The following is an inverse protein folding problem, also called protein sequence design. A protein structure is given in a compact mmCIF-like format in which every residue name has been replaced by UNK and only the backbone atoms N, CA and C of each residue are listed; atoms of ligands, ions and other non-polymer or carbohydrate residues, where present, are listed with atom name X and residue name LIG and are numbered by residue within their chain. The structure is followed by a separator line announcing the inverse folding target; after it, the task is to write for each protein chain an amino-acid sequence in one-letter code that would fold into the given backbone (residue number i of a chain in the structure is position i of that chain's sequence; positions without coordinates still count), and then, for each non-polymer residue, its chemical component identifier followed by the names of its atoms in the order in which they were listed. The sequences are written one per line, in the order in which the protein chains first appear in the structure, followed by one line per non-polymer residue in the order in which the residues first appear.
data_IF_638371432303
#
_entry.id   IF_638371432303
#
_cell.length_a   1.000
_cell.length_b   1.000
_cell.length_c   1.000
_cell.angle_alpha   90.00
_cell.angle_beta   90.00
_cell.angle_gamma   90.00
#
_symmetry.space_group_name_H-M   'P 1'
#
loop_
_entity.id
_entity.type
_entity.pdbx_description
1 polymer ?
#
# COMPACT_ATOMS: atom_id res chain seq x y z
N UNK A 1 30.55 12.86 -60.11
CA UNK A 1 29.28 13.71 -59.07
C UNK A 1 28.16 13.01 -58.55
N UNK A 2 27.63 12.64 -57.44
CA UNK A 2 26.63 12.15 -56.35
C UNK A 2 27.64 10.89 -56.43
N UNK A 3 28.05 11.72 -54.82
CA UNK A 3 28.30 11.08 -53.29
C UNK A 3 26.91 11.38 -52.60
N UNK A 4 26.00 10.14 -52.18
CA UNK A 4 24.79 10.53 -51.48
C UNK A 4 25.12 10.05 -49.90
N UNK A 5 25.35 11.21 -49.31
CA UNK A 5 25.21 11.13 -48.03
C UNK A 5 23.75 10.88 -47.28
N UNK A 6 23.64 9.66 -46.77
CA UNK A 6 22.46 9.36 -45.82
C UNK A 6 22.42 10.40 -44.46
N UNK A 7 21.77 11.04 -44.14
CA UNK A 7 22.04 11.23 -42.90
C UNK A 7 21.75 10.42 -42.07
N UNK A 8 22.37 9.83 -41.12
CA UNK A 8 21.75 8.85 -39.98
C UNK A 8 20.95 9.82 -38.45
N UNK A 9 19.45 9.50 -38.78
CA UNK A 9 18.68 9.48 -37.57
C UNK A 9 19.15 9.16 -36.51
N UNK A 10 20.09 10.10 -35.45
CA UNK A 10 20.03 9.63 -34.13
C UNK A 10 19.04 9.57 -33.33
N UNK A 11 18.31 8.55 -33.07
CA UNK A 11 17.41 8.33 -32.25
C UNK A 11 17.86 8.48 -30.70
N UNK A 12 16.98 9.79 -30.07
CA UNK A 12 17.45 10.12 -29.00
C UNK A 12 16.14 8.82 -27.86
N UNK A 13 16.42 8.33 -27.18
CA UNK A 13 16.03 7.07 -26.40
C UNK A 13 16.17 8.22 -25.14
N UNK A 14 14.77 8.68 -24.38
CA UNK A 14 13.94 9.26 -23.64
C UNK A 14 14.40 8.54 -22.03
N UNK A 15 15.53 9.13 -21.57
CA UNK A 15 15.56 8.55 -20.58
C UNK A 15 14.43 8.19 -19.48
N UNK A 16 13.80 7.17 -19.19
CA UNK A 16 12.74 7.03 -18.25
C UNK A 16 13.18 7.72 -16.49
N UNK A 17 12.84 8.53 -15.87
CA UNK A 17 12.89 8.71 -14.59
C UNK A 17 12.82 7.53 -13.79
N UNK A 18 14.20 6.96 -13.26
CA UNK A 18 13.72 5.65 -11.65
C UNK A 18 12.95 5.86 -11.37
N UNK A 19 11.88 4.77 -11.07
CA UNK A 19 10.63 4.79 -10.33
C UNK A 19 11.40 5.09 -8.67
N UNK A 20 10.70 5.43 -8.12
CA UNK A 20 11.38 5.21 -6.50
C UNK A 20 11.07 4.40 -6.15
N UNK A 21 12.24 3.36 -5.65
CA UNK A 21 11.78 2.05 -4.75
C UNK A 21 11.11 2.09 -3.99
N UNK A 22 10.06 1.43 -3.93
CA UNK A 22 9.20 1.08 -2.63
C UNK A 22 9.87 0.16 -2.24
N UNK A 23 9.59 0.62 -1.05
CA UNK A 23 10.12 -0.33 0.22
C UNK A 23 8.78 -1.79 0.12
N UNK A 24 8.89 -3.04 -0.08
CA UNK A 24 7.69 -3.71 -0.10
C UNK A 24 7.08 -3.92 1.32
N UNK A 25 5.85 -4.23 1.24
CA UNK A 25 5.09 -4.01 2.45
C UNK A 25 3.78 -5.17 2.32
N UNK A 26 3.41 -5.57 3.39
CA UNK A 26 2.49 -7.07 3.62
C UNK A 26 1.35 -7.07 2.40
N UNK A 27 0.49 -7.08 2.01
CA UNK A 27 -1.19 -7.66 1.94
C UNK A 27 -1.95 -6.75 3.20
N UNK A 28 -1.45 -6.73 4.08
CA UNK A 28 -2.20 -6.56 5.12
C UNK A 28 -1.58 -4.95 5.58
N UNK A 29 -0.33 -4.62 5.86
CA UNK A 29 -0.02 -3.75 5.40
C UNK A 29 -0.23 -2.56 4.51
N UNK A 30 -0.70 -3.16 3.44
CA UNK A 30 -1.37 -2.24 2.27
C UNK A 30 -2.69 -1.53 2.54
N UNK A 31 -3.69 -2.56 3.33
CA UNK A 31 -5.11 -2.37 3.66
C UNK A 31 -4.92 -1.45 4.75
N UNK A 32 -4.71 -2.09 5.55
CA UNK A 32 -4.62 -1.23 6.86
C UNK A 32 -3.93 0.83 6.45
N UNK A 33 -2.71 0.62 5.96
CA UNK A 33 -2.37 1.78 5.42
C UNK A 33 -3.24 2.47 4.31
N UNK A 34 -4.16 1.78 3.63
CA UNK A 34 -5.14 2.46 2.99
C UNK A 34 -6.24 2.81 3.71
N UNK A 35 -6.43 2.12 4.36
CA UNK A 35 -7.80 2.92 5.39
C UNK A 35 -6.95 4.02 6.29
N UNK A 36 -6.11 4.34 6.68
CA UNK A 36 -5.66 5.61 7.38
C UNK A 36 -5.53 6.64 6.72
N UNK A 37 -5.12 6.27 4.98
CA UNK A 37 -5.00 7.31 4.07
C UNK A 37 -6.51 7.90 3.40
N UNK A 38 -7.59 7.03 4.06
CA UNK A 38 -9.08 7.35 3.78
C UNK A 38 -10.05 7.96 5.15
N UNK A 39 -9.19 8.40 6.04
CA UNK A 39 -8.80 9.26 7.27
C UNK A 39 -9.98 7.97 8.36
N UNK A 40 -9.47 6.66 7.76
CA UNK A 40 -10.25 5.67 9.05
C UNK A 40 -9.35 5.83 10.64
N UNK A 41 -9.64 6.30 11.46
CA UNK A 41 -8.86 6.38 12.44
C UNK A 41 -9.25 5.30 14.04
N UNK A 42 -10.30 4.75 13.78
CA UNK A 42 -10.98 3.69 14.87
C UNK A 42 -11.08 2.32 13.85
N UNK A 43 -10.93 1.08 14.34
CA UNK A 43 -11.33 -0.11 13.82
C UNK A 43 -11.93 -1.38 15.06
N UNK A 44 -13.21 -1.72 15.16
CA UNK A 44 -13.31 -2.82 15.86
C UNK A 44 -13.34 -3.93 15.25
N UNK A 45 -11.62 -4.59 15.76
CA UNK A 45 -10.86 -6.28 15.03
C UNK A 45 -11.54 -7.27 16.41
N UNK A 46 -11.99 -8.29 15.68
CA UNK A 46 -11.67 -9.57 16.88
C UNK A 46 -11.17 -10.45 16.31
N UNK A 47 -9.64 -11.29 16.77
CA UNK A 47 -8.95 -11.47 16.09
C UNK A 47 -9.10 -13.10 16.14
N UNK A 48 -8.36 -13.69 14.83
CA UNK A 48 -8.51 -14.93 14.57
C UNK A 48 -7.32 -15.53 13.59
N UNK A 49 -7.02 -16.75 13.87
CA UNK A 49 -5.82 -17.01 12.77
C UNK A 49 -5.63 -16.95 11.60
N UNK A 50 -6.64 -16.76 11.20
CA UNK A 50 -6.42 -16.85 9.37
C UNK A 50 -6.54 -14.98 9.22
N UNK A 51 -7.14 -13.84 10.63
CA UNK A 51 -7.18 -12.31 10.42
C UNK A 51 -5.66 -11.72 10.80
N UNK A 52 -4.74 -12.87 11.57
CA UNK A 52 -3.30 -12.32 12.13
C UNK A 52 -2.65 -11.40 11.72
N UNK A 53 -2.24 -11.55 10.79
CA UNK A 53 -1.56 -10.31 9.26
C UNK A 53 -1.98 -9.22 9.65
N UNK A 54 -3.49 -8.72 9.80
CA UNK A 54 -4.18 -7.65 9.68
C UNK A 54 -3.85 -7.51 11.07
N UNK A 55 -4.00 -8.13 12.38
CA UNK A 55 -3.74 -8.07 13.62
C UNK A 55 -2.69 -7.33 14.01
N UNK A 56 -1.94 -7.90 13.35
CA UNK A 56 -0.10 -7.22 13.31
C UNK A 56 0.29 -6.05 12.75
N UNK A 57 -0.53 -5.56 11.50
CA UNK A 57 -0.84 -4.55 10.98
C UNK A 57 -1.16 -3.69 11.19
N UNK A 58 -2.42 -3.81 12.40
CA UNK A 58 -3.05 -2.36 13.57
C UNK A 58 -2.39 -2.29 14.34
N UNK A 59 -1.55 -3.26 14.98
CA UNK A 59 -1.01 -2.88 15.92
C UNK A 59 0.87 -1.98 15.43
N UNK A 60 1.34 -2.49 14.54
CA UNK A 60 1.98 -1.05 13.80
C UNK A 60 1.51 -0.21 13.37
N UNK A 61 0.26 -0.09 13.06
CA UNK A 61 -0.57 1.68 13.08
C UNK A 61 -0.96 1.87 14.45
N UNK A 62 -1.03 1.21 15.63
CA UNK A 62 -1.63 1.88 17.02
C UNK A 62 -1.73 3.07 17.23
N UNK A 63 -0.78 3.89 16.92
CA UNK A 63 -1.01 5.61 16.42
C UNK A 63 -1.64 6.12 15.94
N UNK A 64 -1.85 5.71 14.77
CA UNK A 64 -2.55 6.46 13.71
C UNK A 64 -4.28 5.71 13.07
N UNK A 65 -4.01 4.50 13.79
CA UNK A 65 -5.59 3.62 14.28
C UNK A 65 -6.08 2.85 15.56
N UNK A 66 -6.98 3.44 16.40
CA UNK A 66 -7.25 2.69 17.30
C UNK A 66 -7.73 1.63 17.13
N UNK A 67 -7.82 0.57 17.85
CA UNK A 67 -8.08 -0.76 17.39
C UNK A 67 -8.76 -1.14 19.11
N UNK A 68 -10.03 -1.84 18.34
CA UNK A 68 -11.26 -1.97 19.72
C UNK A 68 -11.38 -3.35 19.35
N UNK A 69 -11.32 -4.11 20.91
CA UNK A 69 -11.59 -5.83 20.86
C UNK A 69 -13.03 -5.58 20.83
N UNK A 70 -13.91 -5.79 20.28
CA UNK A 70 -15.23 -6.72 20.90
C UNK A 70 -15.40 -7.89 21.61
N UNK A 71 -16.09 -8.39 22.47
CA UNK A 71 -16.39 -9.53 23.28
C UNK A 71 -16.93 -10.92 22.33
N UNK A 72 -17.97 -9.97 20.92
CA UNK A 72 -18.18 -11.00 19.73
C UNK A 72 -18.13 -10.06 18.58
N UNK A 73 -18.08 -10.61 17.65
CA UNK A 73 -17.74 -10.24 16.49
C UNK A 73 -19.10 -9.82 15.66
N UNK A 74 -20.48 -9.90 16.37
CA UNK A 74 -21.61 -9.16 16.40
C UNK A 74 -21.35 -7.85 16.90
N UNK A 75 -20.87 -7.99 18.29
CA UNK A 75 -20.52 -6.51 18.80
C UNK A 75 -20.03 -5.09 18.03
N UNK A 76 -18.80 -5.85 17.47
CA UNK A 76 -17.77 -5.32 16.61
C UNK A 76 -18.53 -4.12 15.31
N UNK A 77 -19.71 -5.37 15.05
CA UNK A 77 -20.44 -4.89 13.54
C UNK A 77 -21.43 -4.03 13.50
N UNK A 78 -21.83 -3.95 15.18
CA UNK A 78 -23.03 -3.09 15.31
C UNK A 78 -22.57 -1.88 15.83
N UNK A 79 -21.23 -1.63 16.25
CA UNK A 79 -20.72 -0.26 16.71
C UNK A 79 -19.80 0.45 15.59
#
# INVERSE_FOLDING_TARGET
MRNSKVPAAQSQIAATKPKPATTPMTGADVLVEALVRNGGDTIFAYPGGASMPLHQALLRRSESIRTILPRHEQGGGFA
#
